data_IF_614792176759
#
_entry.id   IF_614792176759
#
_cell.length_a   1.000
_cell.length_b   1.000
_cell.length_c   1.000
_cell.angle_alpha   90.00
_cell.angle_beta   90.00
_cell.angle_gamma   90.00
#
_symmetry.space_group_name_H-M   'P 1'
#
loop_
_entity.id
_entity.type
_entity.pdbx_description
1 polymer ?
#
# COMPACT_ATOMS: atom_id res chain seq x y z
N UNK A 1 11.31 -2.81 9.22
CA UNK A 1 9.85 -2.35 9.19
C UNK A 1 8.66 -3.48 9.16
N UNK A 2 7.83 -3.67 9.68
CA UNK A 2 6.60 -4.94 9.54
C UNK A 2 5.78 -4.06 8.00
N UNK A 3 6.03 -4.67 7.11
CA UNK A 3 5.33 -4.01 5.98
C UNK A 3 4.55 -5.57 5.51
N UNK A 4 3.47 -4.81 4.61
CA UNK A 4 2.73 -6.31 4.24
C UNK A 4 2.57 -6.29 2.48
N UNK A 5 3.51 -5.06 1.86
CA UNK A 5 3.15 -4.95 0.33
C UNK A 5 4.17 -3.86 -0.16
N UNK A 6 5.02 -3.71 -0.89
CA UNK A 6 5.65 -2.46 -1.90
C UNK A 6 5.41 -2.99 -2.92
N UNK A 7 4.88 -1.69 -3.85
CA UNK A 7 5.05 -1.41 -4.88
C UNK A 7 6.69 -0.79 -5.30
N UNK A 8 6.84 -1.22 -6.60
CA UNK A 8 7.95 -1.27 -7.44
C UNK A 8 8.72 0.66 -6.97
N UNK A 9 7.64 1.75 -7.73
CA UNK A 9 8.28 2.74 -7.61
C UNK A 9 8.43 3.33 -6.19
N UNK A 10 8.01 3.04 -4.73
CA UNK A 10 8.79 3.06 -3.65
C UNK A 10 10.03 2.68 -3.23
N UNK A 11 10.63 2.20 -4.05
CA UNK A 11 12.28 2.35 -4.11
C UNK A 11 13.00 2.25 -5.60
N UNK A 12 12.17 3.59 -6.22
CA UNK A 12 12.92 4.43 -7.31
C UNK A 12 12.79 3.68 -8.86
N UNK A 13 12.27 2.56 -8.60
CA UNK A 13 11.80 1.76 -9.87
C UNK A 13 10.66 2.10 -10.73
N UNK A 14 10.53 2.84 -11.96
CA UNK A 14 9.38 2.97 -12.93
C UNK A 14 8.83 1.70 -13.76
N UNK A 15 8.36 1.05 -12.57
CA UNK A 15 7.55 -0.43 -13.05
C UNK A 15 6.15 0.02 -12.43
N UNK A 16 5.22 -1.19 -12.98
CA UNK A 16 3.72 -0.83 -12.49
C UNK A 16 3.93 -2.48 -11.71
N UNK A 17 4.58 -2.53 -11.14
CA UNK A 17 4.67 -3.77 -10.02
C UNK A 17 4.54 -3.44 -8.95
N UNK A 18 4.33 -4.23 -8.35
CA UNK A 18 3.98 -4.35 -6.29
C UNK A 18 4.40 -5.71 -6.06
N UNK A 19 4.75 -6.11 -4.70
CA UNK A 19 4.80 -7.54 -3.96
C UNK A 19 3.63 -7.62 -2.94
N UNK A 20 3.49 -8.31 -2.46
CA UNK A 20 2.80 -8.71 -1.21
C UNK A 20 2.85 -10.02 -0.32
N UNK A 21 3.05 -10.05 1.00
CA UNK A 21 2.57 -10.89 1.88
C UNK A 21 1.81 -10.60 2.98
N UNK A 22 0.34 -11.10 3.27
CA UNK A 22 -0.68 -10.90 3.73
C UNK A 22 -1.65 -11.46 4.24
N UNK A 23 -1.83 -11.41 5.31
CA UNK A 23 -3.25 -12.20 5.86
C UNK A 23 -4.70 -11.42 5.06
N UNK A 24 -5.46 -12.59 4.91
CA UNK A 24 -6.90 -12.13 4.38
C UNK A 24 -7.90 -12.02 5.77
N UNK A 25 -8.97 -11.94 5.42
CA UNK A 25 -9.62 -11.96 6.85
C UNK A 25 -9.90 -13.12 7.34
N UNK A 26 -9.44 -14.20 7.15
CA UNK A 26 -9.60 -15.46 7.60
C UNK A 26 -8.46 -16.03 8.11
N UNK A 27 -7.62 -14.84 8.19
CA UNK A 27 -6.44 -15.50 8.55
C UNK A 27 -5.19 -15.99 7.94
N UNK A 28 -5.74 -16.15 6.58
CA UNK A 28 -5.05 -16.87 5.64
C UNK A 28 -4.10 -16.08 4.69
N UNK A 29 -2.88 -16.79 5.11
CA UNK A 29 -1.80 -16.20 4.60
C UNK A 29 -1.73 -16.01 2.91
N UNK A 30 -1.44 -15.28 2.26
CA UNK A 30 -1.61 -14.62 0.82
C UNK A 30 0.01 -13.99 0.45
N UNK A 31 0.38 -14.42 -0.53
CA UNK A 31 1.97 -14.26 -1.06
C UNK A 31 1.42 -13.77 -2.89
N UNK A 32 2.04 -12.69 -3.23
CA UNK A 32 2.14 -12.82 -4.46
C UNK A 32 3.35 -11.53 -5.20
N UNK A 33 2.74 -11.37 -6.10
CA UNK A 33 3.72 -10.45 -7.36
C UNK A 33 2.58 -10.07 -8.24
N UNK A 34 2.35 -8.78 -8.44
CA UNK A 34 1.43 -8.22 -9.79
C UNK A 34 1.96 -7.14 -10.40
N UNK A 35 2.27 -7.22 -11.80
CA UNK A 35 2.43 -6.60 -12.91
C UNK A 35 1.52 -6.04 -13.21
N UNK A 36 1.27 -4.54 -13.84
CA UNK A 36 0.36 -4.16 -14.54
C UNK A 36 -0.79 -4.32 -13.73
N UNK A 37 -1.59 -4.11 -12.74
CA UNK A 37 -2.46 -4.09 -11.73
C UNK A 37 -3.56 -3.44 -12.11
N UNK A 38 -4.43 -4.05 -12.21
CA UNK A 38 -6.06 -3.33 -12.24
C UNK A 38 -6.55 -3.59 -11.17
N UNK A 39 -6.89 -2.47 -10.56
CA UNK A 39 -8.20 -2.62 -9.53
C UNK A 39 -9.61 -2.59 -9.72
N UNK A 40 -10.33 -3.55 -9.19
CA UNK A 40 -11.85 -3.20 -8.86
C UNK A 40 -12.19 -3.59 -7.31
N UNK A 41 -13.25 -2.38 -7.16
CA UNK A 41 -13.92 -2.64 -6.02
C UNK A 41 -15.15 -2.94 -6.29
N UNK A 42 -16.23 -3.28 -4.71
CA UNK A 42 -17.55 -3.36 -4.96
C UNK A 42 -18.03 -2.20 -5.21
N UNK A 43 -19.08 -2.14 -5.58
CA UNK A 43 -20.03 -1.01 -6.13
C UNK A 43 -21.35 -1.10 -5.34
N UNK A 44 -22.31 -0.04 -5.23
CA UNK A 44 -23.51 0.15 -4.55
C UNK A 44 -23.66 -0.73 -3.52
N UNK A 45 -24.13 -1.36 -3.18
CA UNK A 45 -24.94 -1.80 -1.48
C UNK A 45 -23.79 -2.69 -1.50
N UNK A 46 -23.08 -3.66 -1.81
CA UNK A 46 -22.25 -4.65 -1.72
C UNK A 46 -20.55 -3.49 -1.00
N UNK A 47 -20.73 -2.38 -1.20
CA UNK A 47 -19.25 -1.67 -0.83
C UNK A 47 -19.82 -1.32 0.47
N UNK A 48 -18.78 -1.83 1.62
CA UNK A 48 -18.75 -1.68 2.65
C UNK A 48 -17.78 -1.25 2.97
N UNK A 49 -17.29 -0.19 4.00
CA UNK A 49 -16.70 0.69 4.37
C UNK A 49 -15.45 -0.28 5.43
N UNK A 50 -14.59 -0.40 5.68
CA UNK A 50 -13.94 -0.80 6.74
C UNK A 50 -12.89 0.22 6.80
N UNK A 51 -12.63 0.72 8.24
CA UNK A 51 -11.91 1.66 8.71
C UNK A 51 -10.92 1.12 10.09
N UNK A 52 -9.42 1.38 9.40
CA UNK A 52 -8.54 0.52 10.50
C UNK A 52 -7.40 1.89 10.09
N UNK A 53 -6.84 1.64 11.19
CA UNK A 53 -4.98 2.40 10.74
C UNK A 53 -4.66 1.68 10.03
N UNK A 54 -3.84 2.55 9.32
CA UNK A 54 -3.09 2.73 8.15
C UNK A 54 -2.05 3.37 8.15
N UNK A 55 -0.31 2.98 7.67
CA UNK A 55 0.62 2.96 7.83
C UNK A 55 1.03 2.80 6.21
N UNK A 56 1.96 3.75 6.01
CA UNK A 56 3.19 3.13 4.88
C UNK A 56 4.33 3.18 4.82
N UNK A 57 5.38 2.63 4.56
CA UNK A 57 6.72 2.22 4.41
C UNK A 57 7.48 3.74 4.27
N UNK A 58 6.80 4.65 3.27
CA UNK A 58 6.86 5.07 3.09
C UNK A 58 7.11 7.02 4.07
N UNK A 59 6.18 6.70 5.13
CA UNK A 59 5.89 8.04 5.91
C UNK A 59 6.63 7.04 7.07
N UNK A 60 7.19 6.50 7.16
CA UNK A 60 7.51 5.36 8.77
C UNK A 60 7.04 6.07 9.93
N UNK A 61 6.82 5.54 10.66
CA UNK A 61 5.87 5.40 12.00
C UNK A 61 4.83 6.51 12.27
N UNK A 62 4.20 6.77 10.82
CA UNK A 62 3.19 7.69 10.63
C UNK A 62 2.03 6.97 10.48
N UNK A 63 0.61 6.86 11.37
CA UNK A 63 -0.53 6.29 11.14
C UNK A 63 -1.72 7.05 11.12
N UNK A 64 -2.70 6.50 10.27
CA UNK A 64 -4.04 7.07 10.95
C UNK A 64 -5.14 6.46 10.32
N UNK A 65 -6.25 6.60 10.64
CA UNK A 65 -7.65 5.61 10.82
C UNK A 65 -7.69 6.00 8.66
N UNK A 66 -8.16 4.85 7.90
CA UNK A 66 -8.21 5.05 6.47
C UNK A 66 -9.39 4.25 6.33
N UNK A 67 -10.61 4.86 5.51
CA UNK A 67 -12.03 3.97 5.14
C UNK A 67 -10.98 3.35 4.00
N UNK A 68 -11.96 1.94 3.59
CA UNK A 68 -11.28 1.70 2.18
C UNK A 68 -13.02 0.38 2.49
N UNK A 69 -13.02 0.07 1.16
CA UNK A 69 -14.07 -1.01 0.77
C UNK A 69 -13.05 -2.49 1.08
N UNK A 70 -14.01 -3.09 2.22
CA UNK A 70 -13.26 -4.51 2.96
C UNK A 70 -13.22 -5.70 2.06
N UNK A 71 -13.66 -5.42 0.60
CA UNK A 71 -13.40 -6.57 -0.84
C UNK A 71 -12.71 -5.39 -1.49
N UNK A 72 -11.79 -6.05 -2.31
CA UNK A 72 -11.19 -6.04 -3.44
C UNK A 72 -10.69 -7.02 -4.39
N UNK A 73 -10.49 -6.46 -6.14
CA UNK A 73 -10.23 -7.58 -6.99
C UNK A 73 -8.77 -7.13 -7.04
N UNK A 74 -7.85 -7.79 -7.55
CA UNK A 74 -6.55 -7.21 -8.72
C UNK A 74 -6.01 -7.90 -9.77
N UNK A 75 -6.42 -7.76 -10.72
CA UNK A 75 -5.55 -8.86 -11.38
C UNK A 75 -4.56 -8.02 -12.53
N UNK A 76 -3.85 -9.07 -12.99
CA UNK A 76 -2.45 -8.37 -13.91
C UNK A 76 -2.15 -9.79 -14.31
N UNK A 77 -0.82 -9.43 -14.11
CA UNK A 77 0.47 -10.29 -14.76
C UNK A 77 1.76 -10.70 -13.73
N UNK A 78 1.48 -11.67 -13.21
CA UNK A 78 3.29 -12.72 -12.21
C UNK A 78 4.90 -12.47 -12.84
N UNK A 79 5.23 -12.08 -12.49
CA UNK A 79 6.70 -12.49 -12.91
C UNK A 79 7.09 -13.25 -14.11
N UNK A 80 6.33 -14.29 -14.48
CA UNK A 80 6.37 -14.86 -15.43
C UNK A 80 5.93 -14.44 -16.59
N UNK A 81 4.86 -13.08 -16.53
CA UNK A 81 4.10 -12.77 -17.34
C UNK A 81 2.85 -13.14 -17.65
N UNK A 82 2.51 -14.44 -17.13
CA UNK A 82 1.18 -14.91 -16.78
C UNK A 82 0.13 -14.48 -15.89
N UNK A 83 -1.37 -14.61 -16.61
CA UNK A 83 -2.43 -13.99 -15.87
C UNK A 83 -2.47 -14.36 -14.46
N UNK A 84 -2.87 -13.28 -13.55
CA UNK A 84 -3.17 -13.49 -12.20
C UNK A 84 -4.39 -12.86 -11.53
N UNK A 85 -5.25 -13.44 -10.61
CA UNK A 85 -6.43 -12.89 -10.15
C UNK A 85 -5.83 -12.92 -8.50
N UNK A 86 -6.19 -11.77 -7.47
CA UNK A 86 -6.23 -11.81 -6.52
C UNK A 86 -7.57 -11.18 -5.65
N UNK A 87 -8.53 -11.72 -5.32
CA UNK A 87 -9.42 -11.42 -3.90
C UNK A 87 -9.41 -11.31 -2.66
N UNK A 88 -9.05 -10.05 -2.31
CA UNK A 88 -8.70 -9.22 -1.23
C UNK A 88 -9.71 -9.36 0.03
N UNK A 89 -9.67 -9.99 1.46
CA UNK A 89 -11.08 -9.44 2.12
C UNK A 89 -9.23 -8.91 3.46
N UNK A 90 -10.19 -8.42 4.14
CA UNK A 90 -9.53 -7.43 6.00
C UNK A 90 -7.81 -6.97 5.10
N UNK A 91 -7.62 -7.19 5.91
CA UNK A 91 -6.20 -6.67 5.57
C UNK A 91 -5.48 -6.83 4.05
N UNK A 92 -5.53 -7.92 3.55
CA UNK A 92 -5.56 -8.42 2.27
C UNK A 92 -6.31 -7.33 1.46
N UNK A 93 -7.60 -7.17 1.49
CA UNK A 93 -7.93 -5.89 0.41
C UNK A 93 -7.19 -4.55 0.88
N UNK A 94 -7.40 -4.14 1.71
CA UNK A 94 -6.45 -2.98 2.10
C UNK A 94 -5.15 -3.05 1.51
N UNK A 95 -4.56 -3.44 1.82
CA UNK A 95 -3.13 -3.80 0.98
C UNK A 95 -3.31 -3.63 -0.43
N UNK A 96 -3.71 -4.71 -0.73
CA UNK A 96 -4.20 -4.55 -2.27
C UNK A 96 -4.44 -3.02 -2.87
N UNK A 97 -5.58 -2.79 -2.37
CA UNK A 97 -5.42 -0.89 -2.79
C UNK A 97 -4.28 -0.02 -2.55
N UNK A 98 -3.63 0.08 -1.37
CA UNK A 98 -2.63 0.79 -0.96
C UNK A 98 -1.50 0.39 -2.06
N UNK A 99 -1.13 -0.66 -2.73
CA UNK A 99 0.04 -0.78 -3.09
C UNK A 99 -0.28 -0.51 -4.72
N UNK A 100 -1.81 -0.78 -5.15
CA UNK A 100 -2.26 0.00 -6.66
C UNK A 100 -2.41 1.40 -6.69
N UNK A 101 -2.77 1.65 -5.56
CA UNK A 101 -2.62 3.10 -5.37
C UNK A 101 -1.09 3.84 -5.67
N UNK A 102 -0.09 3.65 -5.19
CA UNK A 102 1.19 3.88 -4.97
C UNK A 102 1.88 3.95 -6.56
N UNK A 103 1.35 2.98 -7.09
CA UNK A 103 1.41 2.69 -8.57
C UNK A 103 0.55 4.27 -9.74
N UNK A 104 -0.38 4.35 -9.28
CA UNK A 104 -0.99 5.05 -9.70
C UNK A 104 -0.55 6.81 -9.51
N UNK A 105 0.47 7.07 -8.28
CA UNK A 105 0.27 8.26 -7.95
C UNK A 105 -0.23 8.07 -6.62
N UNK A 106 -0.84 7.91 -5.90
CA UNK A 106 -1.94 8.55 -4.88
C UNK A 106 -0.92 7.73 -3.28
N UNK A 107 -1.27 7.97 -2.54
CA UNK A 107 -0.78 7.80 -1.19
C UNK A 107 -2.21 7.51 -0.30
N UNK A 108 -1.88 6.93 0.60
CA UNK A 108 -3.07 6.70 1.69
C UNK A 108 -2.90 7.93 2.27
N UNK A 109 -2.88 8.72 2.68
CA UNK A 109 -2.73 10.38 2.70
C UNK A 109 -4.32 11.37 2.16
N UNK A 110 -4.02 10.62 0.99
CA UNK A 110 -4.86 11.47 -0.14
C UNK A 110 -6.22 10.64 -0.08
N UNK A 111 -6.19 9.55 0.51
CA UNK A 111 -7.57 8.86 1.17
C UNK A 111 -8.26 9.48 2.15
N UNK A 112 -7.48 10.26 3.11
CA UNK A 112 -8.20 10.40 4.28
C UNK A 112 -8.38 11.89 4.61
N UNK A 113 -9.55 12.35 5.14
CA UNK A 113 -9.85 13.76 5.43
C UNK A 113 -8.60 15.01 5.59
N UNK A 114 -8.98 15.86 5.28
CA UNK A 114 -7.51 16.86 5.07
C UNK A 114 -7.24 17.06 6.01
N UNK A 115 -7.78 17.04 7.39
CA UNK A 115 -7.66 17.22 8.75
C UNK A 115 -6.84 16.02 9.57
N UNK A 116 -7.20 14.99 8.76
CA UNK A 116 -6.20 13.91 9.53
C UNK A 116 -5.13 13.92 9.18
N UNK A 117 -4.75 14.34 6.90
CA UNK A 117 -3.72 14.31 6.23
C UNK A 117 -2.96 15.15 7.30
N UNK A 118 -3.22 16.12 7.61
CA UNK A 118 -2.24 17.87 8.19
C UNK A 118 -1.57 16.91 9.16
N UNK A 119 -2.31 16.06 10.19
CA UNK A 119 -1.83 15.63 11.63
C UNK A 119 -1.09 14.69 11.21
N UNK A 120 -1.35 13.27 9.76
CA UNK A 120 -0.14 12.39 10.01
C UNK A 120 1.29 12.89 9.32
N UNK A 121 1.05 14.00 7.96
CA UNK A 121 2.17 14.51 7.83
C UNK A 121 3.61 15.24 9.02
N UNK A 122 2.05 15.74 9.83
CA UNK A 122 2.99 16.34 10.74
C UNK A 122 3.60 15.19 11.75
N UNK A 123 2.92 14.64 12.21
CA UNK A 123 3.50 13.57 12.95
C UNK A 123 4.91 12.52 12.39
N UNK A 124 4.52 12.31 10.99
CA UNK A 124 6.17 12.18 10.02
C UNK A 124 7.08 13.41 10.30
N UNK A 125 7.15 14.23 9.95
CA UNK A 125 8.19 15.44 10.12
C UNK A 125 8.84 15.58 11.60
N UNK A 126 8.02 15.17 12.55
CA UNK A 126 8.78 15.12 14.10
C UNK A 126 9.31 13.95 14.17
N UNK A 127 9.35 12.83 14.07
CA UNK A 127 9.52 11.62 13.30
C UNK A 127 11.24 11.29 12.91
N UNK A 128 10.92 12.30 11.44
CA UNK A 128 12.04 12.61 10.46
C UNK A 128 13.19 13.34 11.18
N UNK A 129 12.68 14.26 12.18
CA UNK A 129 13.95 15.02 12.87
C UNK A 129 14.68 14.28 13.90
N UNK A 130 13.94 13.24 13.84
CA UNK A 130 14.65 12.09 15.04
C UNK A 130 15.66 11.15 14.50
N UNK A 131 15.90 11.35 13.05
CA UNK A 131 16.59 10.30 11.86
C UNK A 131 18.30 11.59 11.85
N UNK A 132 19.26 10.82 12.33
CA UNK A 132 21.01 11.57 12.12
C UNK A 132 20.75 12.26 10.58
N UNK A 133 21.41 13.39 10.81
CA UNK A 133 21.81 13.87 9.44
C UNK A 133 22.15 13.16 8.24
N UNK A 134 23.27 12.38 8.49
CA UNK A 134 23.78 11.67 7.71
C UNK A 134 23.29 10.11 7.64
N UNK A 135 22.20 10.30 8.05
CA UNK A 135 21.13 8.97 7.74
C UNK A 135 22.27 8.31 6.21
N UNK A 136 22.48 7.00 5.70
CA UNK A 136 22.96 6.66 4.25
C UNK A 136 21.59 7.07 3.69
N UNK A 137 22.07 7.83 2.84
CA UNK A 137 21.68 7.64 1.58
C UNK A 137 22.51 6.31 0.75
N UNK A 138 21.52 5.37 0.50
CA UNK A 138 22.10 4.33 -0.45
C UNK A 138 22.36 4.64 -1.49
N UNK A 139 23.47 4.81 -1.35
CA UNK A 139 23.79 4.75 -2.58
C UNK A 139 23.43 4.01 -3.80
N UNK A 140 22.32 4.25 -4.63
CA UNK A 140 22.21 3.28 -5.54
C UNK A 140 23.36 2.12 -6.35
N UNK A 141 23.47 0.97 -5.94
CA UNK A 141 24.11 0.06 -6.76
C UNK A 141 23.68 -0.32 -7.81
N UNK A 142 22.61 0.79 -8.68
CA UNK A 142 21.89 0.35 -10.08
C UNK A 142 22.37 1.58 -10.74
N UNK A 143 23.61 1.39 -11.34
CA UNK A 143 23.77 2.10 -12.37
C UNK A 143 23.99 0.98 -14.05
#
# INVERSE_FOLDING_TARGET
AEGVGLAANQVGVDLKVFVFDCPDADDQRVTGVVCNPVLRLPEGDARQLDVHDEGCLSLPGAFTECARPDLSWVSGLDEAGQPVEFAGTGLLARCLQHETDHLYGTVFGDRVPEKARKKLYKAHEKLADGYPADWPVTESDFE
#
